data_IF_901393976119
#
_entry.id   IF_901393976119
#
_cell.length_a   1.000
_cell.length_b   1.000
_cell.length_c   1.000
_cell.angle_alpha   90.00
_cell.angle_beta   90.00
_cell.angle_gamma   90.00
#
_symmetry.space_group_name_H-M   'P 1'
#
loop_
_entity.id
_entity.type
_entity.pdbx_description
1 polymer ?
#
# COMPACT_ATOMS: atom_id res chain seq x y z
N UNK A 1 -7.15 3.03 -8.21
CA UNK A 1 -6.60 1.53 -8.22
C UNK A 1 -5.76 1.64 -9.42
N UNK A 2 -4.54 0.34 -9.10
CA UNK A 2 -3.87 0.21 -10.71
C UNK A 2 -4.61 -1.20 -11.22
N UNK A 3 -4.23 -0.59 -12.31
CA UNK A 3 -4.56 -2.17 -12.87
C UNK A 3 -3.28 -3.41 -13.18
N UNK A 4 -3.34 -4.04 -12.41
CA UNK A 4 -2.01 -5.00 -12.86
C UNK A 4 -1.90 -5.85 -13.71
N UNK A 5 -2.99 -6.00 -14.78
CA UNK A 5 -2.98 -6.74 -15.87
C UNK A 5 -3.61 -5.85 -16.75
N UNK A 6 -2.83 -5.13 -17.40
CA UNK A 6 -3.71 -4.42 -18.14
C UNK A 6 -4.05 -4.82 -20.06
N UNK A 7 -3.03 -5.85 -20.07
CA UNK A 7 -3.98 -6.47 -21.21
C UNK A 7 -5.38 -7.03 -21.53
N UNK A 8 -6.02 -7.47 -20.08
CA UNK A 8 -7.51 -7.64 -20.44
C UNK A 8 -7.77 -6.55 -20.42
N UNK A 9 -7.77 -5.32 -20.03
CA UNK A 9 -8.74 -3.91 -20.05
C UNK A 9 -9.82 -3.96 -21.52
N UNK A 10 -9.28 -4.67 -22.88
CA UNK A 10 -10.20 -4.39 -23.37
C UNK A 10 -10.95 -5.28 -23.92
N UNK A 11 -10.57 -6.52 -23.37
CA UNK A 11 -11.61 -7.66 -23.04
C UNK A 11 -12.54 -7.43 -22.18
N UNK A 12 -12.39 -6.84 -21.05
CA UNK A 12 -13.19 -6.50 -19.71
C UNK A 12 -13.94 -5.15 -20.50
N UNK A 13 -13.61 -4.21 -21.19
CA UNK A 13 -14.65 -3.44 -21.57
C UNK A 13 -15.17 -3.48 -22.90
N UNK A 14 -15.01 -4.22 -23.71
CA UNK A 14 -16.02 -4.96 -24.92
C UNK A 14 -16.74 -6.36 -24.13
N UNK A 15 -16.79 -6.78 -23.22
CA UNK A 15 -17.81 -8.00 -22.45
C UNK A 15 -18.78 -6.61 -21.74
N UNK A 16 -18.32 -5.74 -21.03
CA UNK A 16 -19.42 -4.55 -20.29
C UNK A 16 -20.13 -3.82 -22.16
N UNK A 17 -19.61 -3.72 -22.61
CA UNK A 17 -20.24 -2.79 -23.93
C UNK A 17 -21.20 -3.56 -24.95
N UNK A 18 -20.25 -5.29 -24.80
CA UNK A 18 -21.78 -5.60 -25.76
C UNK A 18 -22.95 -6.40 -24.94
N UNK A 19 -23.35 -6.06 -23.29
CA UNK A 19 -24.01 -6.38 -22.45
C UNK A 19 -23.98 -7.79 -21.75
N UNK A 20 -22.52 -8.01 -22.13
CA UNK A 20 -22.00 -9.35 -21.25
C UNK A 20 -21.82 -8.86 -19.77
N UNK A 21 -22.04 -9.82 -18.98
CA UNK A 21 -21.40 -9.92 -17.42
C UNK A 21 -20.10 -10.25 -17.41
N UNK A 22 -19.76 -10.00 -15.98
CA UNK A 22 -18.61 -10.04 -15.36
C UNK A 22 -18.68 -10.65 -14.29
N UNK A 23 -17.46 -11.29 -13.93
CA UNK A 23 -17.51 -12.38 -12.45
C UNK A 23 -16.78 -10.31 -11.75
N UNK A 24 -17.44 -9.90 -10.60
CA UNK A 24 -16.49 -9.23 -9.87
C UNK A 24 -16.30 -9.89 -8.35
N UNK A 25 -15.05 -9.94 -7.96
CA UNK A 25 -14.48 -10.00 -6.69
C UNK A 25 -13.79 -8.81 -6.04
N UNK A 26 -14.79 -8.00 -5.30
CA UNK A 26 -14.23 -6.35 -4.60
C UNK A 26 -14.69 -6.61 -3.30
N UNK A 27 -13.49 -7.52 -2.50
CA UNK A 27 -13.70 -7.48 -0.92
C UNK A 27 -13.75 -6.13 -0.07
N UNK A 28 -13.14 -4.92 -0.91
CA UNK A 28 -13.02 -3.73 -0.18
C UNK A 28 -14.15 -2.72 -0.65
N UNK A 29 -15.03 -3.10 -1.55
CA UNK A 29 -15.85 -2.36 -2.13
C UNK A 29 -15.73 -1.21 -2.95
N UNK A 30 -14.39 -1.16 -3.17
CA UNK A 30 -13.85 -0.34 -4.36
C UNK A 30 -14.72 0.24 -5.36
N UNK A 31 -14.84 -0.86 -6.02
CA UNK A 31 -15.60 -0.62 -7.63
C UNK A 31 -17.07 -0.83 -7.37
N UNK A 32 -17.76 -1.47 -6.43
CA UNK A 32 -18.50 -1.70 -6.71
C UNK A 32 -19.49 -0.31 -6.36
N UNK A 33 -19.39 1.16 -6.06
CA UNK A 33 -19.75 2.43 -6.20
C UNK A 33 -19.93 2.31 -7.87
N UNK A 34 -18.83 1.73 -8.49
CA UNK A 34 -18.81 2.19 -10.33
C UNK A 34 -19.02 1.41 -10.90
N UNK A 35 -19.51 0.45 -10.39
CA UNK A 35 -20.03 -0.84 -11.70
C UNK A 35 -21.26 -0.77 -11.01
N UNK A 36 -22.08 -0.48 -12.23
CA UNK A 36 -23.91 -1.13 -11.98
C UNK A 36 -23.75 -2.98 -11.86
N UNK A 37 -24.79 -3.18 -10.51
CA UNK A 37 -24.62 -4.67 -10.04
C UNK A 37 -25.08 -5.23 -11.97
N UNK A 38 -26.05 -4.53 -13.08
CA UNK A 38 -26.71 -5.81 -13.83
C UNK A 38 -25.62 -5.98 -14.93
N UNK A 39 -24.16 -5.63 -14.78
CA UNK A 39 -22.80 -5.88 -15.09
C UNK A 39 -22.19 -7.17 -14.38
N UNK A 40 -22.42 -7.58 -13.41
CA UNK A 40 -21.94 -8.50 -12.56
C UNK A 40 -22.57 -9.86 -12.75
N UNK A 41 -21.77 -11.16 -12.99
CA UNK A 41 -22.46 -11.88 -12.07
C UNK A 41 -21.86 -12.66 -11.52
N UNK A 42 -22.26 -14.04 -10.76
CA UNK A 42 -21.65 -14.71 -9.68
C UNK A 42 -21.32 -16.67 -10.54
N UNK A 43 -22.02 -16.04 -12.07
CA UNK A 43 -22.37 -17.27 -12.48
C UNK A 43 -20.95 -17.65 -13.41
N UNK A 44 -20.07 -18.36 -13.46
CA UNK A 44 -19.49 -18.66 -14.35
C UNK A 44 -19.15 -19.33 -15.59
N UNK A 45 -19.18 -18.59 -16.80
CA UNK A 45 -19.11 -19.11 -17.97
C UNK A 45 -18.11 -19.20 -18.68
N UNK A 46 -17.57 -20.04 -19.63
CA UNK A 46 -16.12 -19.83 -20.31
C UNK A 46 -16.26 -18.40 -21.02
N UNK A 47 -17.03 -17.75 -21.48
CA UNK A 47 -17.00 -16.45 -22.04
C UNK A 47 -16.69 -15.15 -20.86
N UNK A 48 -17.32 -15.63 -19.57
CA UNK A 48 -17.30 -14.85 -18.40
C UNK A 48 -15.71 -14.49 -18.01
N UNK A 49 -15.76 -13.09 -18.14
CA UNK A 49 -14.38 -12.48 -17.94
C UNK A 49 -14.25 -12.25 -15.76
N UNK A 50 -13.22 -12.70 -15.15
CA UNK A 50 -13.59 -12.55 -14.18
C UNK A 50 -12.70 -11.20 -13.75
N UNK A 51 -12.83 -10.46 -12.69
CA UNK A 51 -12.46 -8.99 -12.23
C UNK A 51 -11.97 -8.86 -10.69
N UNK A 52 -10.65 -8.68 -10.40
CA UNK A 52 -11.00 -8.81 -9.22
C UNK A 52 -10.08 -8.00 -8.56
N UNK A 53 -10.15 -7.27 -7.80
CA UNK A 53 -9.90 -6.07 -6.60
C UNK A 53 -9.64 -6.40 -5.26
N UNK A 54 -8.35 -6.57 -5.00
CA UNK A 54 -7.69 -6.81 -3.63
C UNK A 54 -6.64 -6.31 -3.75
N UNK A 55 -6.11 -5.86 -2.33
CA UNK A 55 -4.81 -5.42 -1.75
C UNK A 55 -4.00 -6.66 -1.35
N UNK A 56 -4.17 -7.79 -1.68
CA UNK A 56 -3.32 -8.91 -1.35
C UNK A 56 -2.58 -9.53 -2.23
N UNK A 57 -1.51 -10.35 -2.30
CA UNK A 57 -0.62 -11.01 -3.41
C UNK A 57 -1.16 -12.65 -3.63
N UNK A 58 -2.55 -12.55 -2.98
CA UNK A 58 -3.12 -13.79 -3.61
C UNK A 58 -2.92 -14.44 -5.18
N UNK A 59 -2.83 -15.63 -5.53
CA UNK A 59 -2.70 -16.01 -6.78
C UNK A 59 -4.58 -16.13 -7.18
N UNK A 60 -4.41 -15.33 -8.53
CA UNK A 60 -5.99 -15.43 -9.11
C UNK A 60 -5.43 -16.22 -10.60
N UNK A 61 -6.82 -16.67 -11.05
CA UNK A 61 -6.71 -17.55 -12.36
C UNK A 61 -6.39 -17.29 -13.27
N UNK A 62 -5.64 -17.46 -14.66
CA UNK A 62 -5.56 -16.78 -15.29
C UNK A 62 -6.42 -16.18 -16.25
N UNK A 63 -6.51 -14.96 -17.38
CA UNK A 63 -7.25 -14.46 -17.58
C UNK A 63 -7.89 -13.32 -16.59
N UNK A 64 -7.95 -13.47 -15.10
CA UNK A 64 -8.22 -11.97 -14.28
C UNK A 64 -8.04 -10.90 -14.90
N UNK A 65 -9.07 -9.83 -14.88
CA UNK A 65 -8.46 -8.33 -15.00
C UNK A 65 -8.10 -8.02 -13.37
N UNK A 66 -6.62 -8.34 -12.90
CA UNK A 66 -6.48 -7.69 -10.97
C UNK A 66 -6.41 -6.13 -11.22
N UNK A 67 -7.07 -5.67 -9.90
CA UNK A 67 -6.82 -4.75 -9.30
C UNK A 67 -6.15 -4.26 -7.90
N UNK A 68 -5.54 -3.33 -8.07
CA UNK A 68 -4.81 -2.89 -7.05
C UNK A 68 -5.67 -1.75 -6.20
N UNK A 69 -6.48 -1.49 -4.95
CA UNK A 69 -6.92 -0.48 -4.77
C UNK A 69 -5.37 0.38 -3.88
N UNK A 70 -5.11 1.74 -3.83
CA UNK A 70 -4.30 2.05 -3.37
C UNK A 70 -4.86 2.24 -1.45
N UNK A 71 -4.71 1.32 -0.89
CA UNK A 71 -5.01 1.38 0.82
C UNK A 71 -4.07 1.72 1.51
N UNK A 72 -2.58 0.85 1.02
CA UNK A 72 -1.97 1.05 2.69
C UNK A 72 -0.70 2.19 2.39
N UNK A 73 -0.93 2.95 3.80
CA UNK A 73 0.39 3.66 4.29
C UNK A 73 1.26 3.67 4.68
N UNK A 74 2.74 3.58 4.32
CA UNK A 74 3.65 3.31 5.05
C UNK A 74 4.36 4.20 5.61
N UNK A 75 5.35 4.24 6.77
CA UNK A 75 6.02 5.05 7.54
C UNK A 75 7.14 4.11 7.66
N UNK A 76 8.42 4.78 7.13
CA UNK A 76 9.59 4.76 7.23
C UNK A 76 10.72 5.98 7.85
N UNK A 77 11.41 4.82 8.85
CA UNK A 77 12.60 5.35 9.43
C UNK A 77 14.05 5.00 9.42
N UNK A 78 15.00 5.02 8.57
CA UNK A 78 16.12 4.45 8.55
C UNK A 78 17.42 5.71 9.01
N UNK A 79 18.64 4.78 8.99
CA UNK A 79 20.03 5.55 9.42
C UNK A 79 20.20 6.52 8.61
N UNK A 80 20.97 7.22 8.00
CA UNK A 80 21.57 8.13 7.58
C UNK A 80 22.53 7.47 6.06
N UNK A 81 22.21 7.77 4.66
CA UNK A 81 22.81 7.00 3.42
C UNK A 81 22.35 5.65 3.69
N UNK A 82 21.20 5.16 4.01
CA UNK A 82 20.81 3.46 4.27
C UNK A 82 20.03 3.76 2.57
N UNK A 83 20.36 2.48 1.63
CA UNK A 83 20.64 2.04 0.15
C UNK A 83 18.77 2.14 -0.22
N UNK A 84 18.62 2.30 -1.25
CA UNK A 84 17.10 2.10 -1.24
C UNK A 84 16.85 0.44 -1.77
N UNK A 85 18.20 -0.44 -1.27
CA UNK A 85 17.79 -1.86 -1.70
C UNK A 85 17.52 -2.57 -0.51
N UNK A 86 17.94 -1.54 0.58
CA UNK A 86 17.39 -2.20 1.80
C UNK A 86 16.30 -2.11 2.38
N UNK A 87 15.98 -1.01 1.98
CA UNK A 87 14.76 -0.36 2.28
C UNK A 87 13.48 -0.65 1.61
N UNK A 88 14.13 -1.13 -0.12
CA UNK A 88 12.86 -2.12 -0.30
C UNK A 88 12.72 -3.50 -0.05
N UNK A 89 13.87 -4.21 0.31
CA UNK A 89 13.95 -5.31 0.89
C UNK A 89 13.11 -5.92 2.22
N UNK A 90 13.13 -4.71 2.65
CA UNK A 90 12.26 -4.82 4.37
C UNK A 90 11.36 -4.49 3.87
N UNK A 91 10.76 -3.39 2.78
CA UNK A 91 9.15 -3.05 2.64
C UNK A 91 8.62 -4.65 1.55
N UNK A 92 8.97 -4.84 0.64
CA UNK A 92 8.95 -6.33 0.09
C UNK A 92 9.24 -7.52 0.80
N UNK A 93 9.73 -7.81 1.71
CA UNK A 93 9.86 -8.76 3.24
C UNK A 93 8.22 -8.78 3.64
N UNK A 94 8.02 -7.70 4.00
CA UNK A 94 6.92 -7.79 5.16
C UNK A 94 5.35 -7.48 4.51
N UNK A 95 5.79 -7.12 3.64
CA UNK A 95 4.40 -7.00 2.61
C UNK A 95 4.04 -8.65 2.18
N UNK A 96 5.34 -9.15 1.30
CA UNK A 96 5.45 -10.70 1.35
C UNK A 96 5.17 -11.56 2.53
N UNK A 97 5.49 -11.48 3.27
CA UNK A 97 5.34 -12.29 4.81
C UNK A 97 3.62 -12.41 5.38
N UNK A 98 2.76 -10.74 4.96
CA UNK A 98 1.24 -10.45 5.03
C UNK A 98 0.24 -11.05 4.12
N UNK A 99 1.05 -11.79 3.00
CA UNK A 99 0.09 -11.71 2.02
C UNK A 99 -0.49 -10.65 1.33
N UNK A 100 0.45 -9.24 1.23
CA UNK A 100 -0.13 -8.10 0.58
C UNK A 100 0.88 -7.40 -0.29
N UNK A 101 0.03 -6.85 -1.13
CA UNK A 101 0.44 -6.72 -2.72
C UNK A 101 1.02 -5.12 -2.01
N UNK A 102 2.75 -4.48 -2.33
CA UNK A 102 3.39 -3.73 -2.34
C UNK A 102 2.13 -2.57 -3.41
N UNK A 103 1.94 -3.14 -4.72
CA UNK A 103 1.10 -1.95 -5.66
C UNK A 103 -0.04 -1.63 -4.92
N UNK A 104 -0.60 -1.70 -3.68
CA UNK A 104 -1.13 -1.55 -3.08
C UNK A 104 -0.87 -0.06 -2.01
N UNK A 105 0.35 0.17 -1.66
CA UNK A 105 0.72 1.35 -1.22
C UNK A 105 0.18 2.58 -1.91
N UNK A 106 -0.02 3.58 -1.09
CA UNK A 106 -0.49 4.65 -1.98
C UNK A 106 0.26 5.61 -1.48
N UNK A 107 1.31 5.99 -0.39
CA UNK A 107 1.74 6.84 0.37
C UNK A 107 3.08 5.93 0.96
N UNK A 108 4.25 7.18 1.48
CA UNK A 108 5.43 7.22 2.18
C UNK A 108 4.92 7.83 3.23
N UNK A 109 5.29 7.98 4.90
CA UNK A 109 5.25 9.04 6.05
C UNK A 109 6.75 8.65 6.38
N UNK A 110 7.37 9.84 6.93
CA UNK A 110 8.52 9.72 7.43
C UNK A 110 8.62 11.13 8.33
N UNK A 111 9.89 11.29 8.78
CA UNK A 111 10.04 12.53 9.70
C UNK A 111 10.86 13.87 8.69
N UNK A 112 10.64 15.12 8.90
CA UNK A 112 11.12 15.81 8.17
C UNK A 112 12.97 16.29 7.66
N UNK A 113 13.47 15.84 8.74
CA UNK A 113 15.01 15.47 8.31
C UNK A 113 14.78 14.96 7.63
N UNK A 114 14.37 14.03 7.07
CA UNK A 114 14.86 13.07 6.35
C UNK A 114 14.71 13.45 4.70
N UNK A 115 13.64 14.85 4.79
CA UNK A 115 13.72 15.29 3.23
C UNK A 115 14.46 14.69 1.83
N UNK A 116 15.57 15.39 2.43
CA UNK A 116 17.29 15.02 1.61
C UNK A 116 17.51 13.33 1.34
N UNK A 117 16.70 12.34 2.15
CA UNK A 117 17.11 10.97 2.27
C UNK A 117 17.34 10.51 0.78
N UNK A 118 17.83 9.91 0.28
CA UNK A 118 18.38 9.92 -1.27
C UNK A 118 17.33 8.38 -1.44
N UNK A 119 17.55 7.05 -0.82
CA UNK A 119 17.11 5.90 -0.30
C UNK A 119 15.12 5.95 -0.87
N UNK A 120 14.96 6.76 0.16
CA UNK A 120 13.55 7.12 0.67
C UNK A 120 13.04 7.83 -0.67
N UNK A 121 13.52 8.66 -1.15
CA UNK A 121 12.78 9.39 -2.62
C UNK A 121 12.89 7.99 -3.95
N UNK A 122 13.85 7.34 -3.89
CA UNK A 122 14.48 6.05 -4.67
C UNK A 122 13.27 5.38 -4.62
N UNK A 123 12.70 4.82 -3.10
CA UNK A 123 11.19 3.82 -3.16
C UNK A 123 10.00 4.73 -3.56
N UNK A 124 10.28 5.80 -3.18
CA UNK A 124 9.13 6.68 -3.40
C UNK A 124 8.59 6.34 -5.17
N UNK A 125 9.71 6.94 -5.71
CA UNK A 125 9.56 6.91 -7.91
C UNK A 125 9.61 5.24 -7.82
N UNK A 126 10.23 4.48 -7.19
CA UNK A 126 9.68 3.24 -7.37
C UNK A 126 8.24 2.36 -7.29
N UNK A 127 7.46 3.28 -6.36
CA UNK A 127 6.16 2.83 -6.06
C UNK A 127 5.29 3.79 -6.71
N UNK A 128 5.75 4.66 -7.30
CA UNK A 128 4.78 5.95 -7.71
C UNK A 128 3.90 6.46 -7.60
N UNK A 129 4.37 6.87 -5.75
CA UNK A 129 3.65 7.49 -4.60
C UNK A 129 3.87 8.51 -3.92
N UNK A 130 3.54 9.48 -3.39
CA UNK A 130 3.73 10.81 -2.27
C UNK A 130 4.42 10.31 -1.10
N UNK A 131 5.51 10.92 -0.63
CA UNK A 131 5.90 11.10 0.07
C UNK A 131 5.28 12.16 1.22
N UNK A 132 4.88 11.94 2.45
CA UNK A 132 4.11 12.60 3.46
C UNK A 132 5.64 13.43 4.92
N UNK A 133 6.10 14.48 5.12
CA UNK A 133 7.06 14.88 5.84
C UNK A 133 6.29 15.09 7.04
N UNK A 134 6.58 14.81 8.30
CA UNK A 134 6.55 15.67 9.73
C UNK A 134 7.44 15.95 10.55
N UNK A 135 7.16 16.92 11.02
CA UNK A 135 7.94 16.90 12.00
C UNK A 135 7.52 16.31 13.49
N UNK A 136 9.00 16.67 14.20
CA UNK A 136 8.43 15.67 15.67
C UNK A 136 7.17 15.95 16.48
N UNK A 137 6.59 17.07 16.30
CA UNK A 137 5.51 17.61 17.22
C UNK A 137 4.06 16.92 16.25
N UNK A 138 4.21 17.07 14.95
CA UNK A 138 3.41 16.17 14.32
C UNK A 138 3.26 14.73 14.81
N UNK A 139 4.40 14.16 14.62
CA UNK A 139 4.64 12.81 15.08
C UNK A 139 4.02 12.22 16.29
N UNK A 140 4.51 13.47 17.01
CA UNK A 140 3.79 12.83 18.92
C UNK A 140 3.29 13.13 19.21
N UNK A 141 1.78 13.78 18.41
CA UNK A 141 0.23 13.24 18.45
C UNK A 141 -0.63 12.93 17.36
N UNK A 142 0.25 11.84 17.18
CA UNK A 142 -0.19 10.32 16.56
C UNK A 142 -0.71 9.16 17.39
N UNK A 143 -1.79 9.13 17.28
CA UNK A 143 -2.46 8.03 18.71
C UNK A 143 -2.65 6.68 17.36
N UNK A 144 -2.29 5.66 18.36
CA UNK A 144 -2.26 4.19 18.20
C UNK A 144 -1.23 3.52 17.82
N UNK A 145 -0.01 4.28 18.16
CA UNK A 145 1.43 3.81 18.33
C UNK A 145 1.89 3.03 19.22
N UNK A 146 2.47 1.61 19.15
CA UNK A 146 1.96 0.52 19.75
C UNK A 146 3.53 0.05 20.55
N UNK A 147 4.47 0.61 19.49
CA UNK A 147 6.24 -0.02 19.87
C UNK A 147 6.53 1.75 19.56
N UNK A 148 6.59 2.54 20.85
CA UNK A 148 8.14 3.80 20.84
C UNK A 148 9.42 3.59 20.68
N UNK A 149 10.20 4.05 20.08
CA UNK A 149 11.58 3.61 19.73
C UNK A 149 12.19 4.97 20.97
N UNK A 150 12.99 4.81 22.22
CA UNK A 150 14.30 4.96 22.65
C UNK A 150 14.96 6.05 21.95
N UNK A 151 15.74 4.91 20.65
CA UNK A 151 16.22 5.66 19.51
C UNK A 151 15.88 6.89 18.89
N UNK A 152 14.72 6.91 18.18
CA UNK A 152 14.32 7.92 17.49
C UNK A 152 13.94 8.74 18.56
N UNK A 153 13.33 8.61 19.93
CA UNK A 153 13.29 9.91 21.08
C UNK A 153 14.50 10.70 21.28
N UNK A 154 15.28 9.69 21.43
CA UNK A 154 16.85 10.35 21.50
C UNK A 154 17.59 11.19 20.29
N UNK A 155 17.01 10.74 19.07
CA UNK A 155 17.78 11.53 18.14
C UNK A 155 17.09 12.49 17.12
N UNK A 156 15.82 12.46 17.19
CA UNK A 156 14.66 13.34 16.38
C UNK A 156 13.96 13.80 17.67
N UNK A 157 13.67 13.24 18.91
CA UNK A 157 12.59 13.79 19.54
C UNK A 157 10.83 13.21 19.69
N UNK A 158 10.76 12.60 18.26
CA UNK A 158 9.73 11.66 18.41
C UNK A 158 9.49 10.21 19.09
N UNK A 159 8.95 9.64 19.43
CA UNK A 159 8.75 8.55 20.14
C UNK A 159 8.19 7.75 19.22
N UNK A 160 7.82 7.43 18.20
CA UNK A 160 7.87 6.91 17.29
C UNK A 160 8.18 7.69 15.93
N UNK A 161 8.60 7.14 14.93
CA UNK A 161 8.54 7.60 13.50
C UNK A 161 7.92 6.42 12.49
N UNK A 162 8.67 5.70 12.00
CA UNK A 162 8.09 4.97 11.37
C UNK A 162 6.42 4.54 11.28
N UNK A 163 5.47 4.28 12.84
CA UNK A 163 4.45 4.03 13.00
C UNK A 163 3.48 5.06 13.15
N UNK A 164 4.25 6.46 13.55
CA UNK A 164 3.59 7.43 13.83
C UNK A 164 3.11 8.18 12.39
N UNK A 165 4.35 7.87 11.78
CA UNK A 165 4.41 8.39 10.27
C UNK A 165 3.32 7.54 9.38
N UNK A 166 3.20 6.16 9.27
CA UNK A 166 2.42 5.43 8.97
C UNK A 166 1.11 5.85 8.99
N UNK A 167 0.72 5.99 10.06
CA UNK A 167 -1.09 6.53 10.96
C UNK A 167 -1.17 7.79 10.62
N UNK A 168 -0.26 8.41 10.28
CA UNK A 168 -0.83 10.18 9.69
C UNK A 168 -1.17 10.15 8.32
N UNK A 169 -0.24 9.15 7.74
CA UNK A 169 -0.30 9.31 6.30
C UNK A 169 -1.17 8.46 5.79
N UNK A 170 -2.10 7.74 6.73
CA UNK A 170 -3.52 7.06 6.28
C UNK A 170 -4.50 7.78 7.07
N UNK A 171 -4.39 8.97 6.92
CA UNK A 171 -5.65 10.03 7.34
C UNK A 171 -6.11 9.46 8.96
N UNK A 172 -4.53 9.18 9.53
CA UNK A 172 -4.64 8.79 11.44
C UNK A 172 -5.66 7.42 11.28
N UNK A 173 -5.76 6.52 10.15
CA UNK A 173 -6.07 5.53 9.93
C UNK A 173 -5.82 4.48 11.29
N UNK A 174 -6.17 3.03 11.03
CA UNK A 174 -5.51 1.99 11.50
C UNK A 174 -4.23 1.45 11.40
N UNK A 175 -3.25 1.48 12.80
CA UNK A 175 -1.79 0.68 12.56
C UNK A 175 -2.01 -1.08 12.14
N UNK A 176 -1.71 -1.68 10.94
CA UNK A 176 -2.26 -2.87 10.52
C UNK A 176 -0.94 -3.61 10.45
N UNK A 177 0.34 -3.16 10.75
CA UNK A 177 1.53 -3.68 10.91
C UNK A 177 2.55 -2.88 11.60
N UNK A 178 2.66 -3.11 12.98
CA UNK A 178 3.43 -2.44 13.85
C UNK A 178 5.20 -2.72 13.40
N UNK A 179 5.98 -2.00 13.90
CA UNK A 179 7.09 -2.09 13.69
C UNK A 179 7.64 -3.15 13.28
N UNK A 180 8.29 -3.22 11.68
CA UNK A 180 9.50 -4.14 11.42
C UNK A 180 10.67 -3.34 11.01
N UNK A 181 12.04 -4.09 11.44
CA UNK A 181 13.09 -3.36 11.48
C UNK A 181 14.18 -4.47 10.49
N UNK A 182 14.75 -3.73 9.94
CA UNK A 182 15.95 -4.44 9.12
C UNK A 182 17.27 -3.60 10.02
N UNK A 183 18.27 -3.96 9.22
CA UNK A 183 19.74 -3.01 10.37
C UNK A 183 19.39 -1.96 10.43
N UNK A 184 19.48 -0.90 9.23
CA UNK A 184 19.06 0.30 9.26
C UNK A 184 17.57 0.92 8.94
N UNK A 185 16.90 -0.18 8.59
CA UNK A 185 15.34 0.36 8.48
C UNK A 185 14.08 -0.07 9.61
N UNK A 186 13.69 0.88 9.70
CA UNK A 186 12.18 0.43 10.33
C UNK A 186 11.01 0.96 9.21
N UNK A 187 9.91 0.09 9.07
CA UNK A 187 8.74 -0.06 8.55
C UNK A 187 7.89 -0.49 9.62
N UNK A 188 6.80 0.71 9.06
CA UNK A 188 5.03 -0.01 9.97
C UNK A 188 4.06 0.28 8.45
N UNK A 189 3.28 -0.36 8.75
CA UNK A 189 1.93 0.31 7.73
C UNK A 189 0.48 0.00 8.79
N UNK A 190 -0.22 1.15 7.77
CA UNK A 190 -1.30 1.77 8.31
C UNK A 190 -2.16 1.81 7.24
N UNK A 191 -3.83 1.70 7.36
CA UNK A 191 -4.74 2.08 6.32
C UNK A 191 -5.79 2.75 7.13
#
# INVERSE_FOLDING_TARGET
VIIETPDLIKSVNMSILSGKKIILEDKGSHLTHYLNETFVTQVQSPETISVVCTETDKKVPRGTMLLRPKTFSIGIGCNRDTSVEEIWDLIALVFRKNELSVKSIRSIGTIDIKMNEKGISEVKDKLKVRIDYYTKAQLNQAKGVVTPSAMAQKHTGAKSVCEAAAILSSLKGNLIIPKQKSENVTLAVAR
#
